data_IF_562241406357
#
_entry.id   IF_562241406357
#
_cell.length_a   1.000
_cell.length_b   1.000
_cell.length_c   1.000
_cell.angle_alpha   90.00
_cell.angle_beta   90.00
_cell.angle_gamma   90.00
#
_symmetry.space_group_name_H-M   'P 1'
#
loop_
_entity.id
_entity.type
_entity.pdbx_description
1 polymer ?
#
# COMPACT_ATOMS: atom_id res chain seq x y z
N UNK A 1 37.77 -41.43 42.95
CA UNK A 1 38.03 -39.98 43.10
C UNK A 1 37.41 -39.31 44.11
N UNK A 2 37.82 -38.03 44.78
CA UNK A 2 37.86 -37.81 46.47
C UNK A 2 36.82 -37.24 46.41
N UNK A 3 35.86 -37.08 47.19
CA UNK A 3 34.67 -36.40 47.39
C UNK A 3 34.60 -34.96 47.17
N UNK A 4 35.81 -34.48 47.84
CA UNK A 4 35.75 -33.10 48.08
C UNK A 4 36.23 -32.81 46.23
N UNK A 5 36.91 -33.38 45.34
CA UNK A 5 36.82 -33.09 44.04
C UNK A 5 35.52 -33.23 43.27
N UNK A 6 34.74 -34.34 43.65
CA UNK A 6 33.25 -34.12 43.28
C UNK A 6 32.35 -32.73 43.44
N UNK A 7 32.39 -32.22 45.14
CA UNK A 7 31.73 -31.73 45.30
C UNK A 7 32.13 -30.27 44.82
N UNK A 8 33.89 -29.47 44.74
CA UNK A 8 34.25 -28.94 43.52
C UNK A 8 33.81 -28.57 42.54
N UNK A 9 33.55 -29.37 41.91
CA UNK A 9 33.16 -29.60 40.29
C UNK A 9 31.37 -29.21 39.96
N UNK A 10 31.01 -29.57 41.03
CA UNK A 10 29.92 -29.62 40.86
C UNK A 10 29.46 -28.05 41.23
N UNK A 11 29.96 -27.39 42.23
CA UNK A 11 30.07 -26.09 42.51
C UNK A 11 30.18 -25.21 41.47
N UNK A 12 31.31 -25.55 40.82
CA UNK A 12 31.71 -24.80 39.44
C UNK A 12 31.08 -24.87 37.75
N UNK A 13 29.97 -25.80 38.25
CA UNK A 13 28.88 -26.15 37.37
C UNK A 13 28.10 -25.46 37.19
N UNK A 14 27.67 -25.32 38.21
CA UNK A 14 26.47 -24.42 39.11
C UNK A 14 26.61 -22.77 38.79
N UNK A 15 28.10 -22.57 39.43
CA UNK A 15 28.35 -20.95 39.00
C UNK A 15 28.46 -20.47 37.81
N UNK A 16 28.72 -21.46 36.77
CA UNK A 16 28.79 -21.47 35.10
C UNK A 16 26.98 -21.05 35.08
N UNK A 17 26.89 -22.12 34.93
CA UNK A 17 25.30 -22.41 34.69
C UNK A 17 24.70 -21.08 34.99
N UNK A 18 24.58 -20.99 36.50
CA UNK A 18 23.92 -19.26 37.19
C UNK A 18 24.22 -17.94 35.71
N UNK A 19 25.86 -18.19 35.53
CA UNK A 19 26.26 -17.12 34.76
C UNK A 19 26.03 -16.70 33.44
N UNK A 20 25.60 -17.86 32.86
CA UNK A 20 24.72 -17.99 31.69
C UNK A 20 23.19 -18.27 31.50
N UNK A 21 22.73 -18.26 32.50
CA UNK A 21 21.59 -18.19 32.53
C UNK A 21 20.99 -16.70 32.95
N UNK A 22 21.89 -16.07 33.59
CA UNK A 22 21.90 -15.02 34.36
C UNK A 22 22.15 -14.05 32.41
N UNK A 23 23.15 -14.06 32.35
CA UNK A 23 23.72 -13.50 31.07
C UNK A 23 22.64 -14.03 29.74
N UNK A 24 21.87 -14.69 29.47
CA UNK A 24 20.55 -15.03 29.01
C UNK A 24 19.79 -13.64 28.94
N UNK A 25 19.58 -13.71 30.40
CA UNK A 25 18.07 -13.40 31.09
C UNK A 25 18.08 -11.91 30.88
N UNK A 26 19.47 -11.24 31.52
CA UNK A 26 19.59 -9.88 31.47
C UNK A 26 19.83 -9.06 29.91
N UNK A 27 20.37 -10.28 28.92
CA UNK A 27 20.46 -9.44 27.51
C UNK A 27 18.67 -9.04 26.87
N UNK A 28 17.93 -8.72 28.08
CA UNK A 28 16.40 -8.43 27.37
C UNK A 28 16.88 -6.93 27.32
N UNK A 29 16.16 -6.08 26.41
CA UNK A 29 16.44 -4.79 26.78
C UNK A 29 14.92 -4.62 26.61
N UNK A 30 14.36 -2.92 27.33
CA UNK A 30 12.75 -2.89 27.21
C UNK A 30 12.96 -2.05 26.46
N UNK A 31 12.10 -1.66 25.34
CA UNK A 31 11.76 -0.63 24.24
C UNK A 31 10.75 0.62 24.79
N UNK A 32 10.50 1.64 25.26
CA UNK A 32 9.64 2.41 25.71
C UNK A 32 9.09 3.65 24.35
N UNK A 33 7.94 2.74 23.97
CA UNK A 33 7.21 3.19 23.06
C UNK A 33 6.01 4.12 23.52
N UNK A 34 6.01 5.69 23.14
CA UNK A 34 4.82 7.17 23.76
C UNK A 34 4.26 6.78 22.50
N UNK A 35 2.78 6.33 23.15
CA UNK A 35 1.01 6.67 22.44
C UNK A 35 1.20 8.36 22.26
N UNK A 36 0.37 8.85 21.09
CA UNK A 36 -0.44 9.98 20.73
C UNK A 36 -0.75 10.62 22.08
N UNK A 37 -1.42 9.92 23.01
CA UNK A 37 -1.95 10.08 24.33
C UNK A 37 -1.01 10.23 25.41
N UNK A 38 -0.06 10.12 25.22
CA UNK A 38 1.19 10.18 26.56
C UNK A 38 1.31 9.33 27.18
N UNK A 39 0.63 7.76 27.03
CA UNK A 39 1.02 6.66 27.88
C UNK A 39 2.64 6.19 26.95
N UNK A 40 2.85 5.70 27.75
CA UNK A 40 4.38 4.93 27.48
C UNK A 40 4.36 3.19 27.23
N UNK A 41 4.76 2.80 26.42
CA UNK A 41 4.45 1.56 26.62
C UNK A 41 5.50 0.67 26.53
N UNK A 42 5.63 -0.26 27.78
CA UNK A 42 7.44 -0.98 27.56
C UNK A 42 7.28 -1.85 27.14
N UNK A 43 7.49 -2.54 26.19
CA UNK A 43 7.91 -3.73 25.53
C UNK A 43 9.12 -4.70 26.22
N UNK A 44 8.75 -5.38 27.24
CA UNK A 44 9.99 -6.05 28.11
C UNK A 44 9.99 -7.77 27.02
N UNK A 45 11.14 -7.85 26.79
CA UNK A 45 11.52 -9.22 26.26
C UNK A 45 12.06 -9.69 25.17
N UNK A 46 12.31 -8.67 24.08
CA UNK A 46 12.42 -8.92 22.31
C UNK A 46 13.99 -9.10 22.65
N UNK A 47 14.51 -10.61 21.83
CA UNK A 47 15.64 -10.66 21.36
C UNK A 47 16.61 -9.73 20.71
N UNK A 48 17.59 -9.54 20.59
CA UNK A 48 18.57 -8.38 19.93
C UNK A 48 18.37 -8.25 18.26
N UNK A 49 17.38 -8.82 17.51
CA UNK A 49 16.87 -8.62 16.17
C UNK A 49 15.55 -8.46 15.81
N UNK A 50 14.81 -8.35 17.22
CA UNK A 50 13.69 -8.06 16.48
C UNK A 50 12.79 -6.77 16.75
N UNK A 51 14.13 -5.69 16.77
CA UNK A 51 13.37 -4.36 16.95
C UNK A 51 13.18 -3.87 15.37
N UNK A 52 13.78 -4.39 14.89
CA UNK A 52 13.86 -4.17 13.35
C UNK A 52 12.51 -4.48 13.07
N UNK A 53 12.13 -5.49 13.44
CA UNK A 53 10.57 -5.78 12.55
C UNK A 53 9.86 -4.71 13.46
N UNK A 54 9.65 -4.32 14.69
CA UNK A 54 8.47 -3.56 14.93
C UNK A 54 8.51 -2.02 14.23
N UNK A 55 10.03 -1.67 13.85
CA UNK A 55 10.38 -0.74 13.29
C UNK A 55 9.62 -0.97 12.04
N UNK A 56 9.45 -1.49 10.88
CA UNK A 56 9.08 -1.52 9.86
C UNK A 56 7.75 -1.70 9.88
N UNK A 57 7.00 -2.85 11.04
CA UNK A 57 5.96 -2.60 11.42
C UNK A 57 4.91 -1.23 11.19
N UNK A 58 5.68 -0.14 12.01
CA UNK A 58 5.29 0.39 11.99
C UNK A 58 5.24 1.96 10.95
N UNK A 59 6.11 1.65 10.18
CA UNK A 59 6.12 1.91 8.78
C UNK A 59 4.88 1.67 8.08
N UNK A 60 5.06 0.29 7.82
CA UNK A 60 3.59 -0.42 7.21
C UNK A 60 2.30 0.31 7.49
N UNK A 61 2.25 0.19 9.12
CA UNK A 61 1.01 0.64 9.91
C UNK A 61 0.98 2.44 9.03
N UNK A 62 1.92 3.08 9.43
CA UNK A 62 1.91 4.76 8.68
C UNK A 62 1.57 4.83 7.58
N UNK A 63 2.27 4.34 6.53
CA UNK A 63 1.64 3.89 4.90
C UNK A 63 0.20 3.46 4.81
N UNK A 64 -0.37 2.45 5.91
CA UNK A 64 -1.64 1.94 5.53
C UNK A 64 -2.63 3.11 6.16
N UNK A 65 -2.41 4.20 7.30
CA UNK A 65 -3.04 5.49 7.42
C UNK A 65 -3.30 6.64 6.67
N UNK A 66 -2.08 6.38 5.95
CA UNK A 66 -1.77 7.27 4.81
C UNK A 66 -3.20 6.90 3.57
N UNK A 67 -2.76 5.94 3.71
CA UNK A 67 -4.04 5.21 2.24
C UNK A 67 -5.40 5.40 2.55
N UNK A 68 -6.03 5.26 4.09
CA UNK A 68 -7.02 5.06 4.95
C UNK A 68 -7.41 6.78 4.86
N UNK A 69 -6.16 7.76 5.20
CA UNK A 69 -7.01 9.13 4.95
C UNK A 69 -6.84 9.52 4.08
N UNK A 70 -6.40 9.38 2.81
CA UNK A 70 -6.62 9.68 1.57
C UNK A 70 -8.04 8.95 1.39
N UNK A 71 -8.74 7.73 1.58
CA UNK A 71 -9.93 7.35 1.01
C UNK A 71 -10.56 8.00 2.02
N UNK A 72 -10.67 8.30 2.96
CA UNK A 72 -11.43 9.40 3.44
C UNK A 72 -11.61 10.81 2.80
N UNK A 73 -10.31 11.48 2.61
CA UNK A 73 -10.70 12.61 1.70
C UNK A 73 -11.58 12.29 0.38
N UNK A 74 -11.29 11.30 -0.46
CA UNK A 74 -11.30 11.09 -1.63
C UNK A 74 -13.28 10.52 -1.51
N UNK A 75 -13.44 10.12 -0.50
CA UNK A 75 -15.21 10.30 -0.65
C UNK A 75 -15.77 11.11 -0.17
N UNK A 76 -15.16 12.55 0.72
CA UNK A 76 -15.68 13.62 0.80
C UNK A 76 -15.53 14.86 -0.61
N UNK A 77 -14.64 13.93 -1.52
CA UNK A 77 -14.84 14.80 -2.88
C UNK A 77 -13.77 15.49 -2.67
N UNK A 78 -12.61 15.84 -1.70
CA UNK A 78 -11.72 16.40 -1.26
C UNK A 78 -10.18 15.73 -2.28
N UNK A 79 -10.05 16.08 -3.69
CA UNK A 79 -9.01 15.08 -4.37
C UNK A 79 -7.62 15.20 -4.07
N UNK A 80 -7.38 16.74 -4.01
CA UNK A 80 -6.00 17.66 -3.68
C UNK A 80 -5.74 16.68 -2.41
N UNK A 81 -6.43 17.19 -1.05
CA UNK A 81 -5.93 16.09 0.56
C UNK A 81 -5.88 14.65 -0.37
N UNK A 82 -6.32 13.92 -0.82
CA UNK A 82 -6.40 12.39 -0.48
C UNK A 82 -5.22 12.23 -1.86
N UNK A 83 -5.16 13.02 -2.63
CA UNK A 83 -4.09 13.04 -3.69
C UNK A 83 -2.47 12.75 -2.70
N UNK A 84 -2.46 14.03 -2.08
CA UNK A 84 -1.58 14.15 -1.01
C UNK A 84 -1.53 13.13 -0.15
N UNK A 85 -1.91 12.64 0.27
CA UNK A 85 -2.18 11.54 1.57
C UNK A 85 -1.55 10.09 0.70
N UNK A 86 -2.14 10.13 -0.31
CA UNK A 86 -1.50 9.41 -1.51
C UNK A 86 -0.05 9.05 -1.57
N UNK A 87 0.02 10.13 -2.29
CA UNK A 87 1.76 10.52 -2.61
C UNK A 87 2.68 10.01 -1.17
N UNK A 88 1.97 10.16 -0.45
CA UNK A 88 2.95 9.93 1.50
C UNK A 88 3.05 8.80 1.74
N UNK A 89 2.19 7.72 1.17
CA UNK A 89 2.17 6.70 1.42
C UNK A 89 2.43 6.09 0.24
N UNK A 90 2.57 6.15 -0.34
CA UNK A 90 3.66 6.39 -1.84
C UNK A 90 4.99 6.01 -1.11
N UNK A 91 5.55 7.03 -0.61
CA UNK A 91 6.95 7.45 -0.06
C UNK A 91 7.01 6.45 0.64
N UNK A 92 6.20 5.98 1.60
CA UNK A 92 6.43 5.21 3.01
C UNK A 92 6.36 3.60 2.35
N UNK A 93 5.78 3.77 0.82
CA UNK A 93 6.01 1.91 0.84
C UNK A 93 7.27 0.96 0.64
N UNK A 94 7.12 -0.18 1.04
CA UNK A 94 8.80 -0.80 0.64
C UNK A 94 8.45 -2.19 0.06
N UNK A 95 7.10 -2.40 -0.30
CA UNK A 95 6.91 -3.34 -1.39
C UNK A 95 6.31 -2.77 -2.42
N UNK A 96 6.70 -3.28 -3.39
CA UNK A 96 6.14 -3.20 -5.05
C UNK A 96 4.82 -3.06 -5.02
N UNK A 97 3.93 -3.91 -4.38
CA UNK A 97 2.38 -3.81 -4.45
C UNK A 97 1.99 -2.87 -3.67
N UNK A 98 2.35 -2.22 -2.41
CA UNK A 98 2.32 -1.20 -1.50
C UNK A 98 2.06 -0.23 -2.59
N UNK A 99 3.20 0.05 -3.17
CA UNK A 99 3.73 1.62 -4.20
C UNK A 99 2.84 1.17 -5.57
N UNK A 100 2.61 0.12 -5.71
CA UNK A 100 0.88 -0.39 -6.95
C UNK A 100 0.05 0.48 -6.45
N UNK A 101 -0.54 -0.15 -4.97
CA UNK A 101 -2.09 0.54 -4.92
C UNK A 101 -2.25 1.89 -4.10
N UNK A 102 -0.69 2.80 -3.86
CA UNK A 102 -0.45 3.84 -3.79
C UNK A 102 -0.64 4.41 -4.78
N UNK A 103 0.41 4.45 -5.78
CA UNK A 103 -0.05 4.74 -7.45
C UNK A 103 -1.34 4.93 -8.60
N UNK A 104 -2.03 3.70 -8.22
CA UNK A 104 -3.66 3.60 -8.12
C UNK A 104 -4.50 4.49 -7.76
N UNK A 105 -3.91 4.60 -6.48
CA UNK A 105 -4.81 5.86 -5.78
C UNK A 105 -4.62 7.24 -6.19
N UNK A 106 -3.45 7.31 -6.25
CA UNK A 106 -3.40 8.74 -6.79
C UNK A 106 -3.56 9.13 -8.68
N UNK A 107 -3.57 8.31 -9.08
CA UNK A 107 -3.97 8.15 -10.91
C UNK A 107 -5.44 8.11 -10.53
N UNK A 108 -6.25 7.33 -9.43
CA UNK A 108 -7.45 7.67 -9.35
C UNK A 108 -8.06 9.25 -8.75
N UNK A 109 -7.45 9.47 -8.14
CA UNK A 109 -7.63 11.11 -7.91
C UNK A 109 -7.42 12.19 -8.54
N UNK A 110 -6.79 12.17 -9.79
CA UNK A 110 -5.79 12.93 -11.05
C UNK A 110 -7.23 12.75 -12.19
N UNK A 111 -7.89 11.19 -12.35
CA UNK A 111 -9.12 11.08 -12.57
C UNK A 111 -10.33 11.57 -12.24
N UNK A 112 -10.58 11.82 -10.94
CA UNK A 112 -11.51 12.29 -10.47
C UNK A 112 -11.74 13.98 -10.74
N UNK A 113 -10.18 14.36 -11.18
CA UNK A 113 -10.08 15.69 -11.28
C UNK A 113 -10.40 16.28 -12.70
N UNK A 114 -10.46 14.96 -13.46
CA UNK A 114 -10.35 15.12 -14.59
C UNK A 114 -8.85 15.39 -15.83
N UNK A 115 -7.70 15.43 -14.85
CA UNK A 115 -6.41 15.73 -15.13
C UNK A 115 -6.16 14.40 -15.85
N UNK A 116 -6.23 13.85 -17.05
CA UNK A 116 -6.09 12.90 -17.68
C UNK A 116 -4.77 12.39 -17.83
N UNK A 117 -4.26 13.13 -17.91
CA UNK A 117 -2.57 13.76 -18.23
C UNK A 117 -1.85 13.24 -17.20
N UNK A 118 -2.36 13.79 -15.83
CA UNK A 118 -1.20 13.40 -15.32
C UNK A 118 -1.84 11.86 -14.14
N UNK A 119 -2.84 11.31 -14.71
CA UNK A 119 -3.46 9.89 -14.33
C UNK A 119 -2.91 9.34 -14.99
N UNK A 120 -2.70 9.41 -16.47
CA UNK A 120 -1.62 8.79 -17.56
C UNK A 120 -0.46 8.35 -17.06
N UNK A 121 0.23 9.51 -16.83
CA UNK A 121 1.71 9.20 -16.46
C UNK A 121 2.05 7.83 -14.81
N UNK A 122 0.57 8.60 -13.86
CA UNK A 122 1.17 7.58 -12.74
C UNK A 122 0.84 5.68 -13.16
N UNK A 123 -0.35 5.99 -14.31
CA UNK A 123 -0.71 4.23 -14.61
C UNK A 123 0.42 3.93 -15.54
N UNK A 124 0.94 4.78 -16.19
CA UNK A 124 2.42 3.74 -16.58
C UNK A 124 3.41 3.74 -16.32
N UNK A 125 3.79 4.50 -15.03
CA UNK A 125 4.34 4.38 -14.19
C UNK A 125 3.93 3.07 -13.05
N UNK A 126 3.16 2.77 -13.17
CA UNK A 126 2.29 1.31 -12.10
C UNK A 126 2.99 0.33 -13.56
N UNK A 127 2.11 0.38 -14.69
CA UNK A 127 2.67 -0.74 -15.30
C UNK A 127 3.74 -1.21 -15.62
N UNK A 128 4.80 -0.01 -15.87
CA UNK A 128 6.48 -0.24 -15.98
C UNK A 128 7.46 -1.13 -14.71
N UNK A 129 6.63 -0.18 -13.21
CA UNK A 129 7.68 -0.66 -12.50
C UNK A 129 6.86 -1.75 -11.43
N UNK A 130 5.91 -1.70 -11.39
CA UNK A 130 5.26 -2.36 -9.96
C UNK A 130 4.02 -3.19 -9.95
N UNK A 131 3.71 -3.10 -11.45
CA UNK A 131 2.64 -4.22 -12.01
C UNK A 131 2.69 -5.93 -12.53
N UNK A 132 2.89 -6.31 -11.94
CA UNK A 132 3.41 -8.26 -12.57
C UNK A 132 2.15 -8.26 -13.57
N UNK A 133 3.06 -9.38 -14.62
CA UNK A 133 2.45 -9.50 -16.02
C UNK A 133 0.90 -9.97 -15.90
N UNK A 134 1.20 -11.03 -14.81
CA UNK A 134 -0.64 -11.31 -14.82
C UNK A 134 -2.04 -10.12 -14.66
N UNK A 135 -1.35 -9.11 -13.69
CA UNK A 135 -2.28 -7.90 -13.31
C UNK A 135 -2.17 -6.64 -14.61
N UNK A 136 -1.11 -6.42 -15.27
CA UNK A 136 -1.05 -5.86 -16.65
C UNK A 136 -2.49 -5.29 -17.16
N UNK A 137 -3.35 -7.01 -17.78
CA UNK A 137 -4.13 -6.49 -18.78
C UNK A 137 -4.97 -5.07 -18.50
N UNK A 138 -5.87 -4.97 -17.40
CA UNK A 138 -6.34 -4.16 -16.97
C UNK A 138 -5.81 -2.59 -17.05
N UNK A 139 -4.58 -2.60 -16.28
CA UNK A 139 -4.09 -1.40 -16.28
C UNK A 139 -3.29 -1.05 -18.10
N UNK A 140 -3.05 -1.82 -18.63
CA UNK A 140 -2.64 -1.48 -19.98
C UNK A 140 -4.30 -1.36 -20.84
N UNK A 141 -5.57 -1.73 -20.73
CA UNK A 141 -6.59 -1.11 -21.31
C UNK A 141 -6.82 0.59 -20.45
N UNK A 142 -6.63 0.50 -19.45
CA UNK A 142 -6.67 1.74 -18.78
C UNK A 142 -6.34 2.73 -19.62
N UNK A 143 -4.92 2.79 -19.66
CA UNK A 143 -3.82 3.71 -20.30
C UNK A 143 -4.55 4.19 -21.45
N UNK A 144 -4.65 2.74 -22.16
CA UNK A 144 -5.33 3.41 -23.88
C UNK A 144 -6.81 4.39 -23.26
N UNK A 145 -7.53 3.96 -22.65
CA UNK A 145 -8.63 4.37 -22.44
C UNK A 145 -8.35 6.24 -22.05
N UNK A 146 -7.12 6.43 -20.90
CA UNK A 146 -6.68 8.01 -20.81
C UNK A 146 -6.25 8.35 -22.03
N UNK A 147 -5.47 7.60 -22.87
CA UNK A 147 -4.68 8.57 -24.00
C UNK A 147 -6.05 8.81 -25.28
N UNK A 148 -6.77 7.97 -25.50
CA UNK A 148 -8.06 8.17 -25.81
C UNK A 148 -8.73 9.32 -24.96
N UNK A 149 -9.42 9.09 -24.14
CA UNK A 149 -9.58 10.32 -23.59
C UNK A 149 -8.99 11.79 -23.66
N UNK A 150 -7.80 12.14 -23.28
CA UNK A 150 -6.69 13.04 -23.68
C UNK A 150 -7.08 13.69 -25.30
N UNK A 151 -7.47 12.57 -26.33
CA UNK A 151 -7.25 12.75 -27.50
C UNK A 151 -8.63 13.85 -28.08
N UNK A 152 -9.46 13.19 -27.10
CA UNK A 152 -11.04 13.73 -27.11
C UNK A 152 -11.72 12.80 -28.05
N UNK A 153 -11.41 11.33 -28.56
CA UNK A 153 -11.63 10.53 -28.71
C UNK A 153 -12.69 9.42 -28.28
N UNK A 154 -13.54 9.88 -27.43
CA UNK A 154 -14.42 9.13 -26.23
C UNK A 154 -15.33 7.79 -26.80
N UNK A 155 -15.07 7.64 -28.38
CA UNK A 155 -15.63 6.28 -28.44
C UNK A 155 -14.49 5.20 -27.93
N UNK A 156 -13.34 5.65 -28.33
CA UNK A 156 -12.31 4.45 -28.38
C UNK A 156 -11.87 4.57 -26.73
N UNK A 157 -12.39 5.88 -26.37
CA UNK A 157 -12.02 5.54 -24.24
C UNK A 157 -12.85 4.98 -23.77
N UNK A 158 -14.07 5.38 -24.46
CA UNK A 158 -15.59 3.89 -23.86
C UNK A 158 -14.45 2.68 -23.43
N UNK A 159 -14.69 2.00 -25.07
CA UNK A 159 -14.46 0.66 -25.72
C UNK A 159 -12.97 -0.07 -24.30
N UNK A 160 -11.94 0.84 -24.15
CA UNK A 160 -10.99 0.71 -23.67
C UNK A 160 -11.33 0.50 -22.09
N UNK A 161 -12.15 1.91 -21.56
CA UNK A 161 -12.50 1.33 -20.15
C UNK A 161 -13.52 0.03 -19.86
N UNK A 162 -14.06 0.04 -20.89
CA UNK A 162 -15.18 -1.25 -21.22
C UNK A 162 -14.40 -2.54 -20.38
N UNK A 163 -12.98 -2.79 -21.43
CA UNK A 163 -12.07 -3.87 -21.63
C UNK A 163 -11.15 -4.22 -20.22
N UNK A 164 -10.84 -2.66 -19.69
CA UNK A 164 -9.88 -2.42 -18.65
C UNK A 164 -10.95 -3.60 -17.45
N UNK A 165 -12.29 -2.74 -17.25
CA UNK A 165 -13.70 -3.52 -16.57
C UNK A 165 -13.62 -5.23 -16.31
N UNK A 166 -13.37 -5.43 -17.98
CA UNK A 166 -13.52 -7.17 -18.05
C UNK A 166 -12.47 -7.99 -17.59
N UNK A 167 -11.51 -7.16 -17.87
CA UNK A 167 -9.85 -7.72 -17.52
C UNK A 167 -9.63 -8.09 -16.01
N UNK A 168 -10.08 -6.53 -15.44
CA UNK A 168 -10.23 -6.49 -14.10
C UNK A 168 -11.02 -7.41 -13.43
N UNK A 169 -12.01 -7.87 -14.08
CA UNK A 169 -12.90 -9.21 -13.45
C UNK A 169 -12.24 -10.24 -13.87
N UNK A 170 -11.71 -10.95 -14.65
CA UNK A 170 -11.34 -12.24 -15.24
C UNK A 170 -9.97 -12.35 -14.27
N UNK A 171 -9.55 -11.24 -13.51
CA UNK A 171 -8.50 -11.63 -12.83
C UNK A 171 -9.10 -11.50 -11.18
N UNK A 172 -10.22 -10.63 -11.00
CA UNK A 172 -10.80 -10.96 -9.57
C UNK A 172 -11.53 -12.23 -9.26
N UNK A 173 -11.88 -13.00 -10.25
CA UNK A 173 -13.12 -13.42 -10.45
C UNK A 173 -14.68 -12.43 -10.95
N UNK A 174 -15.56 -13.40 -10.65
CA UNK A 174 -17.13 -12.86 -10.85
C UNK A 174 -16.96 -11.85 -9.08
N UNK A 175 -16.39 -11.18 -9.03
CA UNK A 175 -16.84 -9.94 -7.71
C UNK A 175 -17.75 -9.25 -8.79
N UNK A 176 -18.49 -8.27 -8.33
CA UNK A 176 -19.38 -7.05 -8.55
C UNK A 176 -18.39 -6.38 -9.16
N UNK A 177 -18.92 -5.45 -9.92
CA UNK A 177 -17.66 -4.47 -10.77
C UNK A 177 -17.99 -3.32 -9.77
N UNK A 178 -16.36 -2.93 -9.55
CA UNK A 178 -15.69 -1.91 -8.52
C UNK A 178 -16.52 -0.65 -9.07
N UNK A 179 -17.72 -0.52 -7.80
CA UNK A 179 -18.23 0.81 -8.28
C UNK A 179 -17.39 2.25 -9.25
N UNK A 180 -15.71 2.04 -8.95
CA UNK A 180 -14.78 2.90 -9.49
C UNK A 180 -14.88 2.90 -11.19
N UNK A 181 -15.31 1.52 -11.17
CA UNK A 181 -15.37 1.70 -13.28
C UNK A 181 -16.82 1.97 -13.55
N UNK A 182 -17.44 1.47 -12.77
CA UNK A 182 -19.06 2.42 -13.44
C UNK A 182 -19.01 3.74 -13.32
N UNK A 183 -18.28 4.67 -12.48
CA UNK A 183 -18.59 5.96 -12.53
C UNK A 183 -17.61 6.50 -13.44
N UNK A 184 -16.41 5.90 -13.78
CA UNK A 184 -15.47 6.58 -14.71
C UNK A 184 -16.26 6.18 -16.02
N UNK A 185 -16.61 4.89 -16.05
CA UNK A 185 -17.50 4.38 -17.89
C UNK A 185 -18.83 5.64 -18.29
N UNK A 186 -19.22 5.69 -16.62
CA UNK A 186 -20.62 6.94 -16.92
C UNK A 186 -20.25 8.01 -16.94
N UNK A 187 -18.86 8.83 -16.54
CA UNK A 187 -18.63 10.17 -16.45
C UNK A 187 -17.70 10.28 -18.56
N UNK A 188 -17.30 9.14 -18.76
CA UNK A 188 -16.98 8.87 -20.22
C UNK A 188 -17.58 9.13 -20.87
N UNK A 189 -18.84 8.04 -20.79
CA UNK A 189 -20.13 8.09 -21.75
C UNK A 189 -21.13 9.42 -21.72
N UNK A 190 -21.23 10.21 -20.33
CA UNK A 190 -21.15 11.93 -20.69
C UNK A 190 -20.70 12.32 -21.21
N UNK A 191 -19.47 12.71 -21.33
CA UNK A 191 -18.35 13.59 -21.94
C UNK A 191 -18.53 13.11 -23.66
N UNK A 192 -18.96 11.88 -24.02
CA UNK A 192 -19.46 11.50 -25.83
C UNK A 192 -20.68 11.91 -25.75
N UNK A 193 -21.35 12.09 -24.76
CA UNK A 193 -22.95 11.98 -25.43
C UNK A 193 -23.07 13.81 -25.74
N UNK A 194 -22.52 14.53 -24.81
CA UNK A 194 -22.23 15.74 -24.90
C UNK A 194 -21.81 16.16 -25.96
N UNK A 195 -20.66 16.11 -26.33
CA UNK A 195 -19.73 16.57 -27.47
C UNK A 195 -20.84 15.55 -28.96
N UNK A 196 -21.40 14.38 -28.83
CA UNK A 196 -22.06 14.41 -29.85
C UNK A 196 -23.46 15.46 -30.32
N UNK A 197 -23.86 15.54 -28.70
CA UNK A 197 -24.79 16.70 -29.12
C UNK A 197 -25.04 17.78 -29.24
N UNK A 198 -23.38 18.77 -29.13
CA UNK A 198 -23.21 19.91 -29.69
C UNK A 198 -23.09 19.91 -31.24
N UNK A 199 -22.61 18.80 -31.56
CA UNK A 199 -22.50 18.70 -33.70
C UNK A 199 -23.75 18.13 -34.42
N UNK A 200 -24.98 18.13 -33.50
CA UNK A 200 -26.52 18.63 -34.08
C UNK A 200 -26.65 19.77 -34.43
#
# INVERSE_FOLDING_TARGET
MNTKTIVKISIVGIVIFLILFLGITFQRRSAVKQNNNGNATVIVGLPKGQTGIITELDKIAEQYNHLDAGDRFFKKGDFDAAIKEYEISYSLAKSDGGKAVALLAIANGYEKKRDYKKALEYMIIDRDQYVNDWAKPPVVERIKYLEYALQGEYEFAVKHAQSASTSDKEIHGQRKESLDYIERLNDIIAAKEYIKSLKK
#
